data_IF_586172956330
#
_entry.id   IF_586172956330
#
_cell.length_a   1.000
_cell.length_b   1.000
_cell.length_c   1.000
_cell.angle_alpha   90.00
_cell.angle_beta   90.00
_cell.angle_gamma   90.00
#
_symmetry.space_group_name_H-M   'P 1'
#
loop_
_entity.id
_entity.type
_entity.pdbx_description
1 polymer ?
#
# COMPACT_ATOMS: atom_id res chain seq x y z
N UNK A 1 -20.65 -24.60 -11.50
CA UNK A 1 -20.96 -23.98 -10.46
C UNK A 1 -20.24 -22.23 -11.19
N UNK A 2 -21.29 -21.77 -11.13
CA UNK A 2 -20.94 -20.31 -12.10
C UNK A 2 -19.67 -19.40 -10.54
N UNK A 3 -18.76 -19.37 -11.12
CA UNK A 3 -18.05 -18.12 -10.21
C UNK A 3 -18.25 -16.94 -10.90
N UNK A 4 -17.67 -15.61 -9.83
CA UNK A 4 -17.97 -14.46 -9.90
C UNK A 4 -16.32 -13.68 -9.79
N UNK A 5 -15.90 -12.88 -10.27
CA UNK A 5 -14.94 -11.77 -10.35
C UNK A 5 -15.12 -10.89 -8.92
N UNK A 6 -14.47 -11.01 -8.19
CA UNK A 6 -14.26 -10.24 -7.25
C UNK A 6 -12.63 -9.22 -6.78
N UNK A 7 -12.87 -8.11 -6.83
CA UNK A 7 -11.84 -6.91 -6.76
C UNK A 7 -11.13 -7.17 -4.91
N UNK A 8 -10.13 -7.45 -5.24
CA UNK A 8 -9.32 -7.08 -3.37
C UNK A 8 -8.44 -6.22 -3.87
N UNK A 9 -8.69 -5.06 -2.99
CA UNK A 9 -7.22 -3.95 -3.48
C UNK A 9 -6.81 -3.77 -1.69
N UNK A 10 -5.24 -3.08 -2.25
CA UNK A 10 -4.74 -3.05 -0.63
C UNK A 10 -4.99 -1.62 -0.38
N UNK A 11 -5.21 -1.91 0.79
CA UNK A 11 -5.15 -0.48 2.13
C UNK A 11 -4.11 -0.04 1.87
N UNK A 12 -3.90 1.04 1.55
CA UNK A 12 -2.60 2.15 1.75
C UNK A 12 -2.12 1.86 3.18
N UNK A 13 -0.97 1.62 3.51
CA UNK A 13 -0.46 1.29 5.10
C UNK A 13 0.25 2.94 5.36
N UNK A 14 0.06 3.19 6.41
CA UNK A 14 0.91 4.47 7.15
C UNK A 14 2.18 5.01 6.98
N UNK A 15 3.11 4.31 6.90
CA UNK A 15 4.47 4.50 5.88
C UNK A 15 4.49 4.43 4.60
N UNK A 16 3.41 4.87 3.65
CA UNK A 16 3.77 5.32 2.27
C UNK A 16 4.53 6.59 1.88
N UNK A 17 5.44 6.44 1.42
CA UNK A 17 6.52 7.15 0.88
C UNK A 17 7.27 7.28 -0.27
N UNK A 18 7.76 8.24 -1.00
CA UNK A 18 8.24 8.04 -2.10
C UNK A 18 9.97 7.55 -2.35
N UNK A 19 10.43 6.59 -2.07
CA UNK A 19 12.16 6.37 -1.81
C UNK A 19 12.21 6.35 -3.28
N UNK A 20 12.05 6.26 -4.48
CA UNK A 20 12.68 6.03 -5.79
C UNK A 20 13.39 4.50 -5.45
N UNK A 21 12.82 3.57 -5.02
CA UNK A 21 13.81 2.19 -4.65
C UNK A 21 13.28 1.03 -6.16
N UNK A 22 12.32 1.33 -6.65
CA UNK A 22 11.55 0.27 -8.10
C UNK A 22 12.75 1.13 -9.23
N UNK A 23 13.80 0.36 -9.18
CA UNK A 23 14.67 0.38 -10.74
C UNK A 23 13.77 0.26 -11.87
N UNK A 24 13.36 1.26 -12.78
CA UNK A 24 12.89 0.80 -14.29
C UNK A 24 11.60 1.67 -14.14
N UNK A 25 10.96 1.90 -12.82
CA UNK A 25 9.78 2.55 -12.73
C UNK A 25 9.90 4.41 -12.54
N UNK A 26 9.80 4.73 -13.86
CA UNK A 26 10.29 6.19 -14.24
C UNK A 26 9.13 7.12 -12.82
N UNK A 27 7.94 6.79 -12.48
CA UNK A 27 6.86 7.11 -11.62
C UNK A 27 7.63 7.05 -9.98
N UNK A 28 8.33 6.03 -9.82
CA UNK A 28 8.80 6.00 -8.59
C UNK A 28 10.07 6.74 -8.70
N UNK A 29 10.94 6.72 -9.63
CA UNK A 29 12.45 7.71 -9.19
C UNK A 29 12.15 9.08 -9.71
N UNK A 30 11.34 9.64 -10.32
CA UNK A 30 10.94 10.73 -10.42
C UNK A 30 10.35 11.91 -9.33
N UNK A 31 9.42 10.96 -8.34
CA UNK A 31 8.82 11.39 -7.39
C UNK A 31 9.87 11.06 -6.20
N UNK A 32 11.14 10.86 -6.40
CA UNK A 32 12.02 10.13 -5.01
C UNK A 32 12.15 11.38 -4.17
N UNK A 33 12.37 11.16 -3.05
CA UNK A 33 12.30 12.19 -1.87
C UNK A 33 11.42 13.31 -1.87
N UNK A 34 10.23 13.23 -2.67
CA UNK A 34 8.82 13.89 -2.63
C UNK A 34 8.00 14.01 -1.38
N UNK A 35 7.78 14.61 -0.89
CA UNK A 35 6.37 14.45 0.56
C UNK A 35 5.17 13.84 0.05
N UNK A 36 4.61 12.87 0.67
CA UNK A 36 3.77 11.70 0.98
C UNK A 36 2.66 12.52 1.54
N UNK A 37 1.65 11.60 1.16
CA UNK A 37 0.41 11.96 2.19
C UNK A 37 -0.38 10.42 2.67
N UNK A 38 -0.27 9.60 3.53
CA UNK A 38 -0.48 8.77 3.35
C UNK A 38 -2.15 8.53 3.94
N UNK A 39 -2.13 9.36 4.62
CA UNK A 39 -4.04 9.20 5.03
C UNK A 39 -4.27 9.32 3.84
N UNK A 40 -4.18 10.29 2.86
CA UNK A 40 -4.42 10.84 1.40
C UNK A 40 -4.77 9.77 0.54
N UNK A 41 -3.59 9.08 0.46
CA UNK A 41 -3.56 8.11 -0.39
C UNK A 41 -4.52 6.63 -0.07
N UNK A 42 -4.75 6.57 1.42
CA UNK A 42 -5.64 5.25 1.58
C UNK A 42 -6.77 5.69 1.30
N UNK A 43 -6.96 7.44 1.48
CA UNK A 43 -8.52 7.82 1.15
C UNK A 43 -8.93 7.59 -0.52
N UNK A 44 -8.12 7.46 -1.12
CA UNK A 44 -8.44 7.68 -2.42
C UNK A 44 -8.02 6.24 -2.49
N UNK A 45 -8.07 5.63 -2.08
CA UNK A 45 -7.95 3.66 -2.44
C UNK A 45 -9.27 3.55 -2.21
N UNK A 46 -9.68 3.95 -1.14
CA UNK A 46 -10.71 3.41 -0.25
C UNK A 46 -12.45 4.37 -1.14
N UNK A 47 -12.21 5.53 -1.51
CA UNK A 47 -13.09 6.31 -2.38
C UNK A 47 -13.81 5.40 -3.65
N UNK A 48 -12.42 4.73 -4.38
CA UNK A 48 -12.32 3.74 -5.49
C UNK A 48 -13.17 2.60 -4.77
N UNK A 49 -12.56 1.75 -3.89
CA UNK A 49 -13.33 0.19 -3.68
C UNK A 49 -14.91 0.91 -3.24
N UNK A 50 -15.15 1.83 -2.59
CA UNK A 50 -16.54 2.18 -2.31
C UNK A 50 -16.98 2.36 -3.48
N UNK A 51 -16.74 2.98 -4.56
CA UNK A 51 -17.51 3.16 -6.09
C UNK A 51 -17.47 1.90 -6.48
N UNK A 52 -16.81 1.40 -6.51
CA UNK A 52 -17.17 0.16 -7.38
C UNK A 52 -17.86 -0.87 -6.88
N UNK A 53 -18.30 -0.94 -5.24
CA UNK A 53 -18.85 -1.66 -4.42
C UNK A 53 -20.50 -1.00 -4.68
N UNK A 54 -20.41 -0.03 -4.91
CA UNK A 54 -21.69 0.89 -4.87
C UNK A 54 -22.49 0.83 -6.19
N UNK A 55 -21.51 0.30 -7.22
CA UNK A 55 -21.69 -0.49 -8.69
C UNK A 55 -22.27 -1.63 -8.74
N UNK A 56 -22.13 -2.39 -7.92
CA UNK A 56 -22.55 -3.90 -7.72
C UNK A 56 -21.01 -4.99 -7.87
N UNK A 57 -19.94 -4.77 -7.75
CA UNK A 57 -19.05 -5.39 -8.03
C UNK A 57 -18.11 -5.62 -6.94
N UNK A 58 -18.26 -6.74 -6.74
CA UNK A 58 -18.04 -7.44 -5.55
C UNK A 58 -16.28 -7.07 -5.31
N UNK A 59 -16.45 -6.31 -3.94
CA UNK A 59 -15.46 -5.46 -3.38
C UNK A 59 -14.73 -6.24 -2.17
N UNK A 60 -13.52 -6.37 -1.49
CA UNK A 60 -12.50 -7.04 -0.92
C UNK A 60 -11.78 -5.68 -0.39
N UNK A 61 -10.89 -5.79 0.84
CA UNK A 61 -10.05 -5.17 1.34
C UNK A 61 -8.67 -5.76 1.64
N UNK A 62 -7.31 -6.12 1.40
CA UNK A 62 -6.74 -6.38 2.09
C UNK A 62 -5.70 -5.32 2.78
N UNK A 63 -5.50 -5.90 3.93
CA UNK A 63 -5.12 -4.47 4.83
C UNK A 63 -3.36 -4.46 4.90
N UNK A 64 -2.93 -2.88 5.44
CA UNK A 64 -1.18 -3.03 4.83
C UNK A 64 -0.48 -4.11 5.89
N UNK A 65 0.77 -4.36 5.41
CA UNK A 65 1.78 -5.07 6.00
C UNK A 65 2.33 -4.03 6.91
N UNK A 66 2.58 -4.90 8.11
CA UNK A 66 3.48 -3.80 9.46
C UNK A 66 4.99 -3.24 8.49
N UNK A 67 4.96 -2.17 9.05
CA UNK A 67 6.10 -1.45 8.92
C UNK A 67 6.06 0.03 9.82
N UNK A 68 7.17 0.05 10.62
CA UNK A 68 8.67 -0.67 9.53
C UNK A 68 8.47 -2.07 9.91
N UNK A 69 9.62 -2.62 9.29
CA UNK A 69 10.38 -3.84 9.46
C UNK A 69 10.92 -4.22 10.47
N UNK A 70 11.07 -4.49 11.80
CA UNK A 70 12.04 -3.87 12.68
C UNK A 70 12.76 -5.91 12.90
N UNK A 71 11.50 -6.71 12.04
CA UNK A 71 12.72 -7.80 11.73
C UNK A 71 13.60 -8.09 11.05
N UNK A 72 13.37 -7.58 9.66
CA UNK A 72 14.68 -7.17 8.88
C UNK A 72 15.48 -6.32 9.36
N UNK A 73 15.33 -5.67 10.11
CA UNK A 73 16.62 -4.76 10.78
C UNK A 73 17.25 -5.83 11.41
N UNK A 74 16.37 -6.67 12.08
CA UNK A 74 17.40 -7.08 13.23
C UNK A 74 18.24 -8.80 12.41
N UNK A 75 17.56 -9.02 11.34
CA UNK A 75 17.83 -10.12 10.74
C UNK A 75 19.36 -9.41 9.79
N UNK A 76 18.99 -8.47 9.48
CA UNK A 76 20.94 -7.59 9.01
C UNK A 76 21.60 -7.14 10.13
N UNK A 77 21.77 -7.18 10.83
CA UNK A 77 22.72 -7.19 12.60
C UNK A 77 22.04 -5.87 13.11
N UNK A 78 21.04 -5.30 13.15
CA UNK A 78 20.93 -3.92 14.14
C UNK A 78 20.26 -4.87 15.13
N UNK A 79 20.69 -4.35 16.45
CA UNK A 79 20.28 -4.73 17.33
C UNK A 79 19.83 -3.60 18.52
N UNK A 80 18.92 -4.13 19.10
CA UNK A 80 17.96 -3.08 20.65
C UNK A 80 16.70 -3.39 20.66
N UNK A 81 16.48 -3.05 21.95
CA UNK A 81 15.15 -2.95 21.98
C UNK A 81 14.03 -2.48 21.63
N UNK A 82 14.16 -1.27 20.77
CA UNK A 82 13.44 -0.18 20.55
C UNK A 82 13.58 -0.01 18.61
#
# INVERSE_FOLDING_TARGET
MSGFEANFDGLVGPTHHYAGLSVGNEASQNNRDGLSNPKKAALQGLYKMKALADRGFVQGILPPQPRPNLRLLREVGFQGQR
#
